data_IF_472236514772
#
_entry.id   IF_472236514772
#
_cell.length_a   1.000
_cell.length_b   1.000
_cell.length_c   1.000
_cell.angle_alpha   90.00
_cell.angle_beta   90.00
_cell.angle_gamma   90.00
#
_symmetry.space_group_name_H-M   'P 1'
#
loop_
_entity.id
_entity.type
_entity.pdbx_description
1 polymer ?
#
# COMPACT_ATOMS: atom_id res chain seq x y z
N UNK A 1 18.30 15.31 -10.04
CA UNK A 1 17.16 15.33 -9.89
C UNK A 1 16.33 16.39 -11.22
N UNK A 2 16.54 17.07 -12.18
CA UNK A 2 16.34 17.40 -13.34
C UNK A 2 15.83 16.17 -13.98
N UNK A 3 16.71 15.21 -14.13
CA UNK A 3 16.24 13.58 -14.65
C UNK A 3 15.11 13.02 -14.20
N UNK A 4 15.01 12.78 -12.91
CA UNK A 4 14.26 12.49 -12.45
C UNK A 4 12.65 12.80 -13.07
N UNK A 5 12.84 13.84 -12.81
CA UNK A 5 11.85 14.99 -12.87
C UNK A 5 11.30 14.99 -14.14
N UNK A 6 11.93 14.76 -15.25
CA UNK A 6 11.77 14.69 -16.58
C UNK A 6 10.88 13.13 -17.28
N UNK A 7 11.16 12.62 -16.17
CA UNK A 7 10.33 10.81 -16.10
C UNK A 7 9.10 10.95 -15.39
N UNK A 8 8.61 11.73 -14.53
CA UNK A 8 7.06 11.57 -14.01
C UNK A 8 6.26 12.48 -15.25
N UNK A 9 5.42 12.04 -14.74
CA UNK A 9 3.57 12.81 -15.47
C UNK A 9 3.72 14.27 -14.99
N UNK A 10 3.48 15.23 -15.89
CA UNK A 10 3.51 16.68 -15.38
C UNK A 10 2.92 17.13 -14.83
N UNK A 11 1.84 16.13 -14.14
CA UNK A 11 0.76 16.65 -13.07
C UNK A 11 1.76 16.35 -11.65
N UNK A 12 2.45 15.32 -11.52
CA UNK A 12 3.15 14.41 -10.21
C UNK A 12 4.37 15.59 -9.87
N UNK A 13 4.36 17.02 -10.73
CA UNK A 13 6.30 17.33 -10.62
C UNK A 13 5.65 18.24 -9.86
N UNK A 14 4.98 18.80 -8.89
CA UNK A 14 4.97 19.70 -8.05
C UNK A 14 5.71 19.40 -6.50
N UNK A 15 5.14 18.69 -5.94
CA UNK A 15 6.49 18.41 -4.81
C UNK A 15 6.90 16.64 -4.74
N UNK A 16 8.08 16.99 -4.95
CA UNK A 16 9.20 15.59 -5.52
C UNK A 16 10.01 15.32 -4.39
N UNK A 17 9.64 13.87 -3.74
CA UNK A 17 11.11 13.46 -2.85
C UNK A 17 11.38 12.50 -3.72
N UNK A 18 12.80 12.25 -3.71
CA UNK A 18 13.22 10.86 -4.59
C UNK A 18 14.38 10.43 -3.58
N UNK A 19 14.15 8.44 -3.05
CA UNK A 19 15.13 8.24 -2.73
C UNK A 19 16.19 7.31 -3.53
N UNK A 20 17.52 7.21 -3.37
CA UNK A 20 18.09 6.63 -4.15
C UNK A 20 18.30 4.97 -2.66
N UNK A 21 19.13 4.13 -3.45
CA UNK A 21 19.20 2.74 -3.07
C UNK A 21 20.08 2.88 -1.52
N UNK A 22 20.97 3.70 -1.16
CA UNK A 22 22.28 3.99 -0.33
C UNK A 22 21.29 4.88 0.53
N UNK A 23 19.63 5.36 0.60
CA UNK A 23 19.40 5.57 1.50
C UNK A 23 19.88 7.46 0.77
N UNK A 24 20.39 7.58 -0.10
CA UNK A 24 20.37 9.29 0.02
C UNK A 24 19.07 9.62 -0.83
N UNK A 25 18.88 10.89 -0.31
CA UNK A 25 17.35 11.57 -0.59
C UNK A 25 17.55 12.88 -1.16
N UNK A 26 16.74 13.28 -2.05
CA UNK A 26 16.36 14.69 -2.80
C UNK A 26 15.25 15.20 -2.74
N UNK A 27 14.87 16.29 -2.60
CA UNK A 27 14.15 16.83 -2.98
C UNK A 27 14.07 18.42 -4.19
N UNK A 28 12.93 18.29 -4.88
CA UNK A 28 12.53 19.57 -5.78
C UNK A 28 12.38 20.93 -5.19
N UNK A 29 12.20 20.95 -4.42
CA UNK A 29 11.90 21.91 -2.97
C UNK A 29 12.73 21.90 -1.73
N UNK A 30 13.35 23.05 -1.64
CA UNK A 30 14.09 23.27 -0.18
C UNK A 30 13.52 23.15 1.30
N UNK A 31 11.72 23.91 1.09
CA UNK A 31 11.38 23.31 1.85
C UNK A 31 10.46 22.20 2.63
N UNK A 32 10.33 20.89 1.27
CA UNK A 32 10.02 19.94 1.19
C UNK A 32 11.05 18.95 1.75
N UNK A 33 12.62 19.52 1.60
CA UNK A 33 13.43 19.07 2.15
C UNK A 33 13.78 19.03 3.64
N UNK A 34 13.35 20.09 4.14
CA UNK A 34 13.52 20.67 5.26
C UNK A 34 12.61 20.27 6.03
N UNK A 35 10.85 20.12 5.85
CA UNK A 35 10.03 19.10 6.41
C UNK A 35 10.11 17.52 6.63
N UNK A 36 10.89 16.83 5.29
CA UNK A 36 11.29 15.75 5.34
C UNK A 36 12.13 15.18 6.52
N UNK A 37 13.12 16.20 6.30
CA UNK A 37 14.29 15.94 7.45
C UNK A 37 13.76 16.05 9.12
N UNK A 38 12.52 17.04 9.35
CA UNK A 38 12.17 17.04 10.52
C UNK A 38 10.97 16.14 10.82
N UNK A 39 10.51 15.23 9.85
CA UNK A 39 9.31 13.96 10.17
C UNK A 39 9.92 12.94 10.32
N UNK A 40 11.49 12.82 9.82
CA UNK A 40 11.94 11.94 9.99
C UNK A 40 13.42 11.87 11.12
N UNK A 41 13.49 12.60 11.56
CA UNK A 41 14.30 12.72 12.71
C UNK A 41 14.62 11.52 13.49
N UNK A 42 15.95 11.03 13.49
CA UNK A 42 15.88 9.59 14.26
C UNK A 42 16.16 8.49 13.05
N UNK A 43 15.60 8.50 11.97
CA UNK A 43 15.68 7.76 11.25
C UNK A 43 16.96 7.56 10.06
N UNK A 44 17.79 8.96 10.30
CA UNK A 44 18.98 9.24 10.06
C UNK A 44 19.67 8.11 10.23
N UNK A 45 21.15 7.89 9.51
CA UNK A 45 22.68 7.59 9.83
C UNK A 45 23.48 8.50 9.76
N UNK A 46 24.95 8.23 10.72
CA UNK A 46 25.59 9.01 10.67
C UNK A 46 25.91 10.33 9.54
N UNK A 47 25.78 9.42 8.36
CA UNK A 47 25.97 10.82 7.21
C UNK A 47 25.09 11.35 6.94
N UNK A 48 24.28 11.36 7.44
CA UNK A 48 22.57 11.87 7.11
C UNK A 48 21.75 11.16 6.12
N UNK A 49 22.18 10.04 5.68
CA UNK A 49 21.29 9.20 5.10
C UNK A 49 20.26 8.42 5.69
N UNK A 50 19.18 8.10 5.04
CA UNK A 50 17.92 7.28 5.63
C UNK A 50 18.69 5.75 6.39
N UNK A 51 18.63 5.58 7.55
CA UNK A 51 18.80 4.04 7.45
C UNK A 51 18.85 3.45 6.76
N UNK A 52 19.14 2.02 6.96
CA UNK A 52 18.70 0.79 5.92
C UNK A 52 18.21 0.12 7.11
N UNK A 53 17.06 -0.59 6.64
CA UNK A 53 16.07 -1.54 7.83
C UNK A 53 17.38 -2.84 7.37
N UNK A 54 17.83 -3.37 8.52
CA UNK A 54 18.87 -4.42 8.59
C UNK A 54 18.35 -6.00 9.38
N UNK A 55 16.67 -5.69 9.41
CA UNK A 55 15.18 -6.27 10.00
C UNK A 55 14.37 -5.60 9.03
N UNK A 56 13.56 -6.99 8.15
CA UNK A 56 12.75 -6.69 7.28
C UNK A 56 11.47 -6.52 8.32
N UNK A 57 11.09 -5.05 7.95
CA UNK A 57 9.48 -5.05 8.38
C UNK A 57 8.75 -5.93 7.00
N UNK A 58 7.88 -6.86 8.18
CA UNK A 58 7.34 -7.93 7.34
C UNK A 58 6.52 -7.43 6.24
N UNK A 59 7.19 -7.94 4.72
CA UNK A 59 6.18 -8.05 3.68
C UNK A 59 5.52 -9.13 3.30
N UNK A 60 4.32 -9.39 2.78
CA UNK A 60 3.75 -10.66 2.23
C UNK A 60 4.94 -10.87 1.68
N UNK A 61 5.37 -11.93 1.85
CA UNK A 61 6.67 -12.95 0.75
C UNK A 61 5.78 -13.60 -0.08
N UNK A 62 5.48 -12.83 -1.52
CA UNK A 62 4.86 -13.66 -2.18
C UNK A 62 5.79 -14.69 -2.94
N UNK A 63 5.95 -15.99 -2.85
CA UNK A 63 6.53 -16.60 -3.81
C UNK A 63 6.09 -16.71 -5.29
N UNK A 64 7.58 -17.07 -5.58
CA UNK A 64 7.45 -17.06 -7.34
C UNK A 64 5.85 -17.25 -8.28
N UNK A 65 5.94 -15.83 -8.72
CA UNK A 65 4.71 -16.09 -9.84
C UNK A 65 4.18 -17.04 -10.73
N UNK A 66 4.94 -17.87 -11.14
CA UNK A 66 4.75 -18.98 -11.70
C UNK A 66 4.04 -20.38 -11.28
N UNK A 67 3.46 -19.99 -9.87
CA UNK A 67 2.45 -21.05 -9.16
C UNK A 67 1.04 -20.67 -9.01
N UNK A 68 0.54 -19.98 -9.88
CA UNK A 68 -1.47 -19.88 -9.94
C UNK A 68 -1.78 -20.45 -10.62
N UNK A 69 -1.65 -21.91 -10.49
CA UNK A 69 -3.06 -22.81 -10.89
C UNK A 69 -4.11 -22.20 -10.58
N UNK A 70 -5.28 -22.15 -11.63
CA UNK A 70 -6.40 -21.90 -11.51
C UNK A 70 -6.90 -22.32 -10.09
N UNK A 71 -8.36 -21.18 -9.34
CA UNK A 71 -8.19 -22.00 -8.17
C UNK A 71 -9.33 -23.30 -8.10
N UNK A 72 -9.39 -24.61 -7.94
CA UNK A 72 -10.16 -25.52 -8.34
C UNK A 72 -11.22 -25.31 -7.36
N UNK A 73 -12.64 -24.82 -7.47
CA UNK A 73 -13.77 -24.84 -6.78
C UNK A 73 -14.06 -26.13 -6.27
N UNK A 74 -13.85 -26.13 -5.10
CA UNK A 74 -14.46 -27.23 -4.18
C UNK A 74 -14.93 -26.92 -3.15
N UNK A 75 -16.49 -26.88 -3.01
CA UNK A 75 -17.34 -26.96 -1.66
C UNK A 75 -16.46 -26.58 -0.54
N UNK A 76 -16.59 -25.21 0.10
CA UNK A 76 -16.91 -25.06 1.44
C UNK A 76 -18.26 -24.73 1.85
N UNK A 77 -18.22 -26.02 2.63
CA UNK A 77 -19.31 -25.93 3.48
C UNK A 77 -19.23 -25.20 4.86
N UNK A 78 -20.34 -24.67 4.94
CA UNK A 78 -20.40 -23.27 6.00
C UNK A 78 -20.48 -23.89 7.68
N UNK A 79 -19.53 -22.99 8.19
CA UNK A 79 -20.12 -22.54 9.67
C UNK A 79 -20.24 -21.48 10.55
N UNK A 80 -21.19 -20.87 10.16
CA UNK A 80 -21.68 -20.14 11.33
C UNK A 80 -21.09 -18.64 12.00
N UNK A 81 -21.30 -17.76 12.32
CA UNK A 81 -20.86 -16.78 12.93
C UNK A 81 -21.50 -15.23 12.81
N UNK A 82 -22.20 -14.47 12.06
CA UNK A 82 -22.42 -13.34 12.00
C UNK A 82 -23.92 -13.65 10.90
N UNK A 83 -25.04 -13.00 11.25
CA UNK A 83 -26.64 -12.29 10.65
C UNK A 83 -25.64 -11.31 9.98
N UNK A 84 -24.75 -11.23 8.61
CA UNK A 84 -25.28 -10.40 8.06
C UNK A 84 -26.40 -9.06 7.98
N UNK A 85 -26.15 -8.17 8.83
CA UNK A 85 -27.07 -7.55 9.00
C UNK A 85 -26.70 -6.12 7.31
N UNK A 86 -27.96 -6.53 6.66
CA UNK A 86 -28.32 -5.22 5.74
C UNK A 86 -27.27 -4.75 4.84
N UNK A 87 -26.17 -5.00 4.65
CA UNK A 87 -25.32 -4.50 4.39
C UNK A 87 -23.98 -5.17 3.06
N UNK A 88 -24.04 -5.01 2.03
CA UNK A 88 -23.11 -5.23 1.18
C UNK A 88 -22.00 -6.20 1.30
N UNK A 89 -22.09 -6.93 2.41
CA UNK A 89 -20.42 -7.20 2.74
C UNK A 89 -20.79 -8.75 3.17
N UNK A 90 -19.78 -9.48 1.95
CA UNK A 90 -19.48 -10.32 2.57
C UNK A 90 -17.70 -11.09 1.92
N UNK A 91 -17.71 -12.69 2.92
CA UNK A 91 -16.34 -12.83 3.11
C UNK A 91 -16.10 -13.24 1.58
N UNK A 92 -14.53 -12.95 1.59
CA UNK A 92 -13.54 -13.06 0.47
C UNK A 92 -13.87 -14.69 -0.52
N UNK A 93 -13.86 -14.65 -1.53
CA UNK A 93 -13.99 -15.58 -2.25
C UNK A 93 -12.99 -16.80 -2.87
N UNK A 94 -11.96 -16.31 -2.04
CA UNK A 94 -10.80 -17.19 -1.99
C UNK A 94 -9.80 -16.36 -0.86
N UNK A 95 -9.04 -17.63 -0.38
CA UNK A 95 -8.23 -17.47 0.63
C UNK A 95 -6.98 -16.85 0.38
N UNK A 96 -6.43 -16.14 0.98
CA UNK A 96 -4.86 -15.83 0.56
C UNK A 96 -3.70 -16.74 1.40
N UNK A 97 -2.39 -16.97 0.64
CA UNK A 97 -1.50 -17.63 1.21
C UNK A 97 -1.19 -16.77 2.97
N UNK A 98 -1.23 -17.49 3.77
CA UNK A 98 -0.73 -16.97 5.45
C UNK A 98 0.49 -16.73 5.12
N UNK A 99 0.93 -15.39 5.00
CA UNK A 99 2.53 -15.08 5.82
C UNK A 99 2.68 -14.75 7.14
N UNK A 100 2.26 -14.97 7.54
CA UNK A 100 2.12 -15.05 9.12
C UNK A 100 2.93 -13.05 9.49
N UNK A 101 2.28 -12.38 8.93
CA UNK A 101 2.51 -10.71 8.67
C UNK A 101 1.29 -9.69 8.86
N UNK A 102 0.09 -10.78 9.79
CA UNK A 102 -1.38 -10.38 9.77
C UNK A 102 -2.58 -10.58 8.42
N UNK A 103 -3.82 -9.99 8.86
CA UNK A 103 -4.84 -9.92 7.99
C UNK A 103 -4.69 -9.15 7.29
N UNK A 104 -4.56 -9.51 5.73
CA UNK A 104 -4.92 -8.96 4.46
C UNK A 104 -6.00 -9.14 3.75
N UNK A 105 -6.39 -8.26 3.02
CA UNK A 105 -7.41 -7.81 1.57
C UNK A 105 -6.29 -8.01 0.21
N UNK A 106 -5.98 -8.90 -0.45
CA UNK A 106 -5.23 -8.45 -2.13
C UNK A 106 -5.93 -8.63 -3.30
N UNK A 107 -5.80 -7.91 -4.48
CA UNK A 107 -5.60 -8.19 -6.04
C UNK A 107 -4.77 -7.46 -6.86
N UNK A 108 -4.68 -9.01 -7.24
CA UNK A 108 -3.65 -8.85 -8.26
C UNK A 108 -3.93 -8.29 -9.92
N UNK A 109 -3.22 -7.57 -10.28
CA UNK A 109 -3.71 -7.61 -12.04
C UNK A 109 -2.82 -8.64 -12.83
N UNK A 110 -3.24 -9.24 -13.67
CA UNK A 110 -2.77 -9.92 -15.18
C UNK A 110 -1.08 -9.33 -15.34
N UNK A 111 -0.01 -10.58 -15.84
CA UNK A 111 1.06 -9.14 -16.01
C UNK A 111 1.31 -8.40 -17.41
N UNK A 112 2.17 -7.27 -17.40
CA UNK A 112 2.09 -6.62 -18.44
C UNK A 112 1.41 -5.20 -18.10
N UNK A 113 1.41 -4.99 -16.65
CA UNK A 113 1.10 -3.63 -16.03
C UNK A 113 2.07 -3.45 -15.25
N UNK A 114 2.50 -2.03 -15.64
CA UNK A 114 3.26 -0.93 -14.38
C UNK A 114 2.51 0.56 -13.75
N UNK A 115 1.74 0.34 -13.48
CA UNK A 115 0.54 1.62 -13.27
C UNK A 115 -1.03 1.44 -12.63
N UNK A 116 -1.20 1.90 -11.84
CA UNK A 116 -2.34 2.05 -11.31
C UNK A 116 -2.81 3.57 -10.87
N UNK A 117 -4.25 3.76 -10.81
CA UNK A 117 -4.75 4.76 -10.36
C UNK A 117 -5.96 4.39 -9.93
N UNK A 118 -6.09 5.37 -8.74
CA UNK A 118 -7.67 4.53 -7.70
C UNK A 118 -7.94 5.89 -7.03
N UNK A 119 -9.21 6.29 -6.61
CA UNK A 119 -9.41 7.15 -5.37
C UNK A 119 -9.79 5.92 -4.32
N UNK A 120 -9.72 6.63 -3.57
CA UNK A 120 -9.26 5.56 -2.33
C UNK A 120 -9.86 6.37 -0.63
N UNK A 121 -10.94 5.61 -0.68
CA UNK A 121 -11.22 6.34 0.99
C UNK A 121 -10.54 6.00 2.25
N UNK A 122 -10.23 7.04 3.11
CA UNK A 122 -9.00 6.44 4.15
C UNK A 122 -10.31 6.70 5.69
N UNK A 123 -10.10 5.46 6.05
CA UNK A 123 -10.65 5.03 7.28
C UNK A 123 -10.25 6.27 8.70
N UNK A 124 -11.41 6.21 9.07
CA UNK A 124 -11.19 7.35 10.46
C UNK A 124 -11.19 6.97 12.11
N UNK A 125 -10.53 7.74 12.61
CA UNK A 125 -11.04 7.07 14.32
C UNK A 125 -12.47 7.48 14.67
N UNK A 126 -12.58 7.62 16.15
CA UNK A 126 -12.13 6.09 16.24
C UNK A 126 -13.13 4.94 16.17
N UNK A 127 -14.25 4.54 15.07
CA UNK A 127 -14.98 4.07 14.46
C UNK A 127 -14.54 2.97 13.13
N UNK A 128 -13.90 3.40 12.64
CA UNK A 128 -13.23 2.59 11.39
C UNK A 128 -11.36 2.24 11.29
N UNK A 129 -10.74 3.33 12.41
CA UNK A 129 -9.37 2.77 12.18
C UNK A 129 -8.47 2.57 13.08
N UNK A 130 -8.28 1.28 14.01
CA UNK A 130 -8.24 1.32 15.41
C UNK A 130 -6.76 -0.13 15.63
N UNK A 131 -5.69 1.09 15.87
CA UNK A 131 -4.66 -0.19 16.23
C UNK A 131 -4.01 -0.36 17.69
N UNK A 132 -4.11 -1.66 17.85
CA UNK A 132 -3.58 -2.04 19.40
C UNK A 132 -1.71 -2.59 19.28
N UNK A 133 -1.06 -2.05 18.76
CA UNK A 133 0.00 -2.27 18.72
C UNK A 133 1.21 -3.05 20.50
N UNK A 134 1.04 -4.26 19.95
CA UNK A 134 2.37 -4.56 21.17
C UNK A 134 3.58 -4.54 21.01
N UNK A 135 4.33 -4.73 21.84
CA UNK A 135 5.93 -5.04 21.40
C UNK A 135 6.22 -5.83 19.99
N UNK A 136 5.39 -7.20 20.50
CA UNK A 136 5.04 -8.29 19.89
C UNK A 136 4.68 -8.59 18.47
N UNK A 137 3.29 -7.75 18.23
CA UNK A 137 2.53 -7.92 17.57
C UNK A 137 2.93 -6.77 16.40
N UNK A 138 3.38 -5.50 16.89
CA UNK A 138 3.88 -4.08 15.71
C UNK A 138 2.35 -3.73 14.96
N UNK A 139 1.28 -4.26 14.98
CA UNK A 139 0.11 -3.83 14.79
C UNK A 139 0.67 -2.75 14.24
N UNK A 140 0.12 -2.85 12.51
CA UNK A 140 0.07 -1.36 11.66
C UNK A 140 -1.01 -1.14 10.41
N UNK A 141 -1.71 -0.45 10.52
CA UNK A 141 -2.42 -0.42 9.46
C UNK A 141 -2.25 0.47 7.86
N UNK A 142 -1.98 -0.27 6.67
CA UNK A 142 -1.65 0.00 5.66
C UNK A 142 -3.06 -0.35 4.27
N UNK A 143 -2.87 0.79 3.92
CA UNK A 143 -3.77 0.88 2.39
C UNK A 143 -2.68 0.94 1.40
N UNK A 144 -2.31 0.06 0.33
CA UNK A 144 -1.27 0.54 -0.65
C UNK A 144 -1.52 -0.45 -2.03
N UNK A 145 -0.24 -0.28 -2.78
CA UNK A 145 -0.33 -0.50 -4.08
C UNK A 145 0.90 -0.69 -4.60
N UNK A 146 1.52 -1.26 -6.11
CA UNK A 146 2.66 -1.52 -5.81
C UNK A 146 2.85 -2.49 -7.25
N UNK A 147 3.91 -3.18 -7.86
CA UNK A 147 4.46 -4.04 -8.36
C UNK A 147 5.07 -5.59 -7.93
N UNK A 148 4.39 -7.01 -8.12
CA UNK A 148 5.50 -7.54 -8.05
C UNK A 148 5.66 -8.32 -9.34
N UNK A 149 7.34 -8.48 -9.35
CA UNK A 149 8.07 -9.65 -10.57
C UNK A 149 8.51 -10.59 -10.11
N UNK A 150 9.33 -11.66 -11.32
CA UNK A 150 10.22 -12.50 -10.63
C UNK A 150 11.45 -12.05 -9.75
N UNK A 151 12.02 -10.96 -9.84
CA UNK A 151 13.38 -10.40 -9.02
C UNK A 151 12.63 -10.34 -7.75
N UNK A 152 11.36 -9.68 -7.48
CA UNK A 152 10.95 -9.40 -6.05
C UNK A 152 9.35 -8.27 -6.56
N UNK A 153 9.56 -7.64 -5.58
CA UNK A 153 8.47 -6.68 -5.28
C UNK A 153 8.48 -5.07 -4.67
N UNK A 154 7.70 -4.36 -4.80
CA UNK A 154 7.67 -3.02 -4.34
C UNK A 154 6.25 -2.43 -4.00
N UNK A 155 6.20 -2.22 -2.22
CA UNK A 155 5.00 -1.75 -1.70
C UNK A 155 5.03 -0.37 -1.63
N UNK A 156 3.88 0.39 -2.18
CA UNK A 156 4.09 1.96 -1.87
C UNK A 156 2.66 1.97 -1.86
N UNK A 157 2.37 3.17 -1.10
CA UNK A 157 0.82 3.28 -0.44
C UNK A 157 1.19 4.41 1.01
N UNK A 158 -0.41 4.45 1.66
CA UNK A 158 -0.84 4.87 2.81
C UNK A 158 -0.28 3.62 4.28
N UNK A 159 0.32 4.39 4.82
CA UNK A 159 0.91 3.69 6.70
C UNK A 159 0.20 4.35 7.59
N UNK A 160 -0.83 3.96 8.51
CA UNK A 160 -1.59 4.27 9.44
C UNK A 160 -0.69 5.17 10.23
N UNK A 161 -0.59 6.56 10.78
CA UNK A 161 0.07 7.45 11.60
C UNK A 161 -0.36 7.40 12.99
N UNK A 162 -0.56 5.66 13.53
CA UNK A 162 -0.95 5.65 14.99
C UNK A 162 0.15 5.51 15.83
N UNK A 163 0.78 6.87 16.63
CA UNK A 163 1.59 7.31 17.75
C UNK A 163 0.54 7.94 18.79
N UNK A 164 0.38 7.30 19.84
CA UNK A 164 -0.27 8.70 20.76
C UNK A 164 0.91 9.39 21.11
N UNK A 165 0.12 11.07 21.61
CA UNK A 165 0.95 12.24 21.41
C UNK A 165 0.59 13.06 20.70
N UNK A 166 0.95 14.74 20.51
CA UNK A 166 0.73 15.45 20.32
C UNK A 166 1.28 15.77 18.69
N UNK A 167 2.04 15.04 18.26
CA UNK A 167 3.00 15.18 16.85
C UNK A 167 1.76 15.69 15.23
N UNK A 168 2.11 16.47 14.74
CA UNK A 168 1.15 16.76 13.71
C UNK A 168 0.73 15.54 13.31
N UNK A 169 1.83 14.44 12.94
CA UNK A 169 1.13 13.48 12.03
C UNK A 169 0.41 12.17 12.40
N UNK A 170 -0.12 12.81 13.48
CA UNK A 170 -0.96 11.84 14.68
C UNK A 170 -2.33 11.86 14.43
N UNK A 171 -2.74 10.44 13.78
CA UNK A 171 -3.78 10.59 12.59
C UNK A 171 -4.25 11.06 11.85
N UNK A 172 -3.33 10.24 11.23
CA UNK A 172 -2.70 10.78 9.48
C UNK A 172 -2.81 8.77 8.67
N UNK A 173 -2.66 9.69 7.35
CA UNK A 173 -2.53 7.96 6.63
C UNK A 173 -0.90 8.67 5.96
N UNK A 174 0.46 8.58 6.38
CA UNK A 174 1.11 9.08 5.76
C UNK A 174 1.90 7.86 4.47
N UNK A 175 2.31 8.63 3.45
CA UNK A 175 3.35 7.73 2.67
C UNK A 175 4.66 6.70 2.74
N UNK A 176 4.39 5.62 2.01
CA UNK A 176 5.29 4.78 2.70
C UNK A 176 6.25 4.05 1.43
N UNK A 177 7.39 3.50 1.76
CA UNK A 177 7.34 2.52 0.55
C UNK A 177 8.68 1.48 1.17
N UNK A 178 8.26 0.51 0.78
CA UNK A 178 9.59 -0.94 1.47
C UNK A 178 9.75 -1.78 -0.11
N UNK A 179 10.55 -2.65 0.20
CA UNK A 179 10.95 -3.23 -1.23
C UNK A 179 11.85 -2.67 -2.70
N UNK A 180 11.94 -1.37 -2.38
CA UNK A 180 12.64 -0.67 -3.67
C UNK A 180 14.00 -0.40 -3.28
N UNK A 181 14.37 -0.53 -1.78
CA UNK A 181 15.63 -0.59 -1.14
C UNK A 181 15.55 -0.96 0.08
N UNK A 182 16.57 -1.49 0.95
CA UNK A 182 16.12 -1.99 2.09
C UNK A 182 15.88 -0.94 3.14
N UNK A 183 15.80 0.54 2.80
CA UNK A 183 15.83 2.05 3.82
C UNK A 183 14.73 1.71 4.37
N UNK A 184 14.67 2.38 5.91
CA UNK A 184 13.54 2.63 6.81
C UNK A 184 12.63 3.92 6.12
N UNK A 185 11.68 3.15 6.41
CA UNK A 185 9.96 3.46 5.75
C UNK A 185 10.00 5.21 6.26
N UNK A 186 10.13 5.94 5.28
CA UNK A 186 9.53 7.43 5.44
C UNK A 186 8.41 8.04 5.84
N UNK A 187 8.30 8.58 7.01
CA UNK A 187 6.83 9.74 7.11
C UNK A 187 6.90 10.65 5.91
N UNK A 188 5.93 11.10 5.34
CA UNK A 188 5.92 11.84 4.05
C UNK A 188 4.45 11.45 3.77
N UNK A 189 3.87 12.85 3.40
CA UNK A 189 2.67 13.01 2.36
C UNK A 189 2.12 12.50 3.74
N UNK A 190 1.20 13.45 4.28
CA UNK A 190 0.55 12.63 5.54
C UNK A 190 -1.04 13.26 4.89
N UNK A 191 -1.72 12.27 5.08
CA UNK A 191 -3.23 13.01 4.37
C UNK A 191 -4.34 12.32 5.73
N UNK A 192 -5.08 13.58 5.64
CA UNK A 192 -6.26 13.36 6.67
C UNK A 192 -7.22 11.90 6.99
N UNK A 193 -7.34 11.39 7.87
CA UNK A 193 -8.45 10.28 7.90
C UNK A 193 -9.69 11.16 7.58
N UNK A 194 -10.70 9.54 7.18
CA UNK A 194 -11.78 10.24 7.10
C UNK A 194 -12.25 10.99 5.64
N UNK A 195 -11.11 11.11 4.80
CA UNK A 195 -11.39 11.60 3.39
C UNK A 195 -10.84 10.71 2.41
N UNK A 196 -11.19 11.23 1.23
CA UNK A 196 -10.64 10.41 0.62
C UNK A 196 -9.06 10.88 -0.75
N UNK A 197 -8.20 10.08 -0.76
CA UNK A 197 -7.17 10.24 -1.62
C UNK A 197 -6.74 9.62 -3.00
N UNK A 198 -6.64 10.07 -4.03
CA UNK A 198 -6.09 10.11 -5.11
C UNK A 198 -4.68 9.73 -5.29
N UNK A 199 -4.72 8.26 -5.40
CA UNK A 199 -3.46 7.84 -5.33
C UNK A 199 -2.87 7.15 -6.59
N UNK A 200 -1.81 7.47 -7.17
CA UNK A 200 -1.04 6.78 -8.72
C UNK A 200 -0.10 6.03 -8.21
N UNK A 201 0.37 5.11 -8.97
CA UNK A 201 1.61 4.08 -8.53
C UNK A 201 1.67 4.09 -10.31
N UNK A 202 3.34 3.94 -10.25
CA UNK A 202 3.57 4.05 -11.51
C UNK A 202 5.11 3.62 -11.72
N UNK A 203 5.88 3.25 -12.77
CA UNK A 203 7.05 2.96 -13.04
C UNK A 203 7.62 4.21 -14.35
N UNK A 204 8.13 5.34 -13.88
CA UNK A 204 8.44 6.41 -14.09
C UNK A 204 9.87 6.02 -15.32
N UNK A 205 10.40 5.59 -14.83
CA UNK A 205 11.37 5.07 -16.04
C UNK A 205 12.26 3.69 -15.20
N UNK A 206 13.02 2.59 -15.92
CA UNK A 206 13.00 1.44 -16.10
C UNK A 206 13.81 1.59 -14.44
N UNK A 207 13.60 0.81 -13.48
CA UNK A 207 14.12 0.29 -12.32
C UNK A 207 13.92 1.75 -11.52
N UNK A 208 13.09 2.38 -11.17
CA UNK A 208 12.28 3.23 -10.52
C UNK A 208 10.35 2.24 -10.55
N UNK A 209 9.92 3.43 -9.30
CA UNK A 209 8.92 3.66 -9.01
C UNK A 209 8.27 4.90 -8.16
N UNK A 210 7.29 5.10 -9.00
CA UNK A 210 6.27 6.57 -8.32
C UNK A 210 4.99 5.83 -7.38
N UNK A 211 5.18 6.86 -6.55
CA UNK A 211 3.38 7.25 -5.67
C UNK A 211 3.01 8.71 -5.63
N UNK A 212 2.70 8.78 -6.03
CA UNK A 212 1.77 10.25 -5.94
C UNK A 212 0.42 10.25 -5.61
N UNK A 213 0.25 11.27 -4.54
CA UNK A 213 -0.73 10.70 -3.54
C UNK A 213 -1.56 12.80 -3.78
N UNK A 214 -2.94 13.09 -3.89
CA UNK A 214 -3.66 13.85 -4.08
C UNK A 214 -4.83 13.84 -3.21
N UNK A 215 -5.14 14.89 -2.05
CA UNK A 215 -5.89 14.69 -0.76
C UNK A 215 -6.07 15.46 -0.23
N UNK A 216 -5.84 15.71 1.46
CA UNK A 216 -6.28 16.79 2.38
C UNK A 216 -4.92 16.34 3.55
N UNK A 217 -4.53 17.82 3.74
CA UNK A 217 -3.60 17.47 5.25
C UNK A 217 -4.71 17.30 6.38
N UNK A 218 -3.69 17.41 7.39
CA UNK A 218 -4.40 16.92 9.04
C UNK A 218 -5.34 18.40 9.09
N UNK A 219 -4.99 19.70 8.72
CA UNK A 219 -5.44 20.57 8.84
C UNK A 219 -7.15 20.95 7.63
N UNK A 220 -6.89 19.95 6.75
CA UNK A 220 -8.07 20.04 5.58
C UNK A 220 -7.50 21.04 4.79
N UNK A 221 -6.27 21.11 4.42
CA UNK A 221 -5.55 22.07 2.98
C UNK A 221 -5.18 20.88 2.21
N UNK A 222 -5.37 21.07 0.47
CA UNK A 222 -4.89 20.45 -0.37
C UNK A 222 -3.78 19.95 0.24
N UNK A 223 -3.25 19.07 -0.22
CA UNK A 223 -2.08 18.15 -0.19
C UNK A 223 -1.58 17.46 -1.33
N UNK A 224 -0.30 17.44 -2.04
CA UNK A 224 -0.37 16.82 -3.02
C UNK A 224 1.33 16.38 -2.85
N UNK A 225 1.64 15.04 -3.21
CA UNK A 225 3.24 14.42 -3.12
C UNK A 225 3.42 13.43 -3.91
N UNK A 226 4.43 13.48 -4.59
CA UNK A 226 5.00 12.60 -4.86
C UNK A 226 6.50 12.17 -4.44
N UNK A 227 6.51 10.66 -4.10
CA UNK A 227 7.36 9.72 -3.65
C UNK A 227 7.96 8.99 -4.87
N UNK A 228 9.27 9.28 -5.13
CA UNK A 228 10.39 8.36 -6.22
C UNK A 228 11.29 7.77 -5.38
N UNK A 229 11.57 6.17 -5.68
CA UNK A 229 12.30 5.53 -5.19
C UNK A 229 13.07 5.03 -6.46
N UNK A 230 14.71 4.65 -6.46
CA UNK A 230 15.27 4.17 -6.84
C UNK A 230 14.77 2.14 -6.58
N UNK A 231 14.79 1.37 -7.68
CA UNK A 231 15.16 0.27 -7.30
C UNK A 231 16.06 -0.72 -7.99
N UNK A 232 17.07 -1.85 -7.14
CA UNK A 232 17.48 -2.91 -7.82
C UNK A 232 17.07 -2.88 -9.29
N UNK A 233 18.17 -3.32 -9.86
CA UNK A 233 18.23 -4.05 -11.45
C UNK A 233 17.80 -5.39 -11.63
N UNK A 234 18.09 -5.86 -10.60
CA UNK A 234 17.66 -7.39 -10.07
C UNK A 234 16.20 -7.53 -9.86
N UNK A 235 15.69 -6.82 -9.42
CA UNK A 235 13.92 -6.41 -9.33
C UNK A 235 13.24 -6.57 -10.31
N UNK A 236 13.90 -5.97 -11.88
CA UNK A 236 13.26 -6.07 -13.13
C UNK A 236 12.23 -5.30 -13.22
N UNK A 237 12.28 -3.84 -12.71
CA UNK A 237 10.93 -3.42 -13.13
C UNK A 237 11.06 -2.07 -14.13
N UNK A 238 10.03 -2.71 -15.34
CA UNK A 238 10.23 -1.92 -16.78
C UNK A 238 8.88 -0.91 -16.75
N UNK A 239 8.92 0.06 -17.63
CA UNK A 239 7.72 1.03 -17.92
C UNK A 239 7.03 0.20 -19.17
N UNK A 240 7.41 -0.64 -19.55
CA UNK A 240 6.12 -1.40 -20.43
C UNK A 240 5.32 -2.47 -19.61
N UNK A 241 5.89 -2.50 -18.03
CA UNK A 241 5.29 -3.32 -17.45
C UNK A 241 5.38 -4.89 -17.86
N UNK A 242 6.92 -5.19 -18.57
CA UNK A 242 6.33 -6.71 -18.67
C UNK A 242 7.31 -7.48 -17.61
N UNK A 243 6.46 -8.67 -17.39
CA UNK A 243 6.97 -8.98 -16.09
C UNK A 243 6.54 -9.01 -15.08
N UNK A 244 5.95 -7.24 -15.45
CA UNK A 244 5.06 -7.10 -14.11
C UNK A 244 3.71 -7.03 -13.38
N UNK A 245 3.53 -7.53 -12.19
CA UNK A 245 2.28 -7.74 -11.86
C UNK A 245 1.44 -6.60 -11.36
N UNK A 246 0.55 -5.59 -11.31
CA UNK A 246 0.11 -4.81 -10.11
C UNK A 246 -0.92 -5.37 -9.37
N UNK A 247 -0.70 -4.62 -8.03
CA UNK A 247 -1.28 -4.94 -6.91
C UNK A 247 -2.00 -4.29 -6.03
N UNK A 248 -2.80 -4.61 -5.11
CA UNK A 248 -3.83 -3.58 -4.40
C UNK A 248 -4.02 -4.17 -2.79
N UNK A 249 -4.03 -3.78 -1.83
CA UNK A 249 -3.66 -4.19 -0.65
C UNK A 249 -4.56 -3.65 0.71
N UNK A 250 -4.92 -4.10 1.14
CA UNK A 250 -5.42 -3.46 2.63
C UNK A 250 -5.22 -4.37 3.34
N UNK A 251 -4.38 -4.22 4.32
CA UNK A 251 -3.62 -4.95 5.60
C UNK A 251 -3.69 -4.58 7.01
N UNK A 252 -3.50 -5.08 7.97
CA UNK A 252 -2.83 -5.29 9.32
C UNK A 252 -1.94 -5.60 9.16
N UNK A 253 -0.96 -5.28 8.99
CA UNK A 253 1.11 -5.59 8.79
C UNK A 253 1.23 -6.22 10.58
N UNK A 254 1.65 -7.29 11.23
CA UNK A 254 2.50 -6.80 12.18
C UNK A 254 3.61 -8.10 11.94
N UNK A 255 4.64 -7.88 12.90
CA UNK A 255 5.97 -8.22 12.93
C UNK A 255 6.43 -9.47 12.27
N UNK A 256 7.18 -10.28 10.98
CA UNK A 256 7.96 -11.14 10.61
C UNK A 256 7.67 -12.03 11.22
N UNK A 257 6.93 -13.19 11.25
CA UNK A 257 6.86 -14.56 11.95
C UNK A 257 6.14 -14.25 13.18
N UNK A 258 5.79 -13.29 13.20
CA UNK A 258 4.85 -12.97 14.53
C UNK A 258 3.37 -12.68 14.51
N UNK A 259 2.42 -13.67 14.31
CA UNK A 259 0.80 -13.72 14.14
C UNK A 259 0.76 -13.24 15.21
N UNK A 260 -0.48 -12.57 15.38
CA UNK A 260 -1.23 -12.34 16.73
C UNK A 260 -2.79 -11.80 16.35
N UNK A 261 -3.56 -12.43 16.00
CA UNK A 261 -4.58 -11.86 15.40
C UNK A 261 -5.91 -11.99 16.55
N UNK A 262 -5.28 -11.77 17.85
CA UNK A 262 -6.31 -11.35 18.72
C UNK A 262 -6.06 -9.79 19.85
N UNK A 263 -5.40 -8.88 19.09
CA UNK A 263 -5.13 -7.57 19.65
C UNK A 263 -6.51 -6.49 19.14
N UNK A 264 -7.58 -6.88 18.19
CA UNK A 264 -8.95 -6.16 18.10
C UNK A 264 -8.37 -5.11 17.52
N UNK A 265 -7.29 -4.70 16.93
CA UNK A 265 -6.96 -4.06 16.11
C UNK A 265 -7.95 -3.88 14.36
N UNK A 266 -8.30 -3.21 14.23
CA UNK A 266 -9.83 -3.26 12.77
C UNK A 266 -9.22 -1.85 11.99
N UNK A 267 -9.09 -2.17 10.99
CA UNK A 267 -9.64 -1.18 9.91
C UNK A 267 -10.98 -1.03 8.80
N UNK A 268 -11.57 -0.97 8.72
CA UNK A 268 -12.94 -0.59 8.08
C UNK A 268 -12.94 0.28 6.89
N UNK A 269 -14.28 -0.08 6.03
CA UNK A 269 -14.72 0.73 5.08
C UNK A 269 -13.57 1.27 4.34
N UNK A 270 -12.59 0.93 4.40
CA UNK A 270 -11.50 1.14 2.93
C UNK A 270 -12.28 1.17 1.54
N UNK A 271 -12.56 2.29 1.40
CA UNK A 271 -13.02 2.31 -0.31
C UNK A 271 -12.09 2.31 -1.23
N UNK A 272 -11.93 1.13 -2.29
CA UNK A 272 -11.49 1.40 -3.20
C UNK A 272 -11.99 1.61 -4.44
N UNK A 273 -12.24 2.69 -5.73
CA UNK A 273 -12.78 2.88 -6.64
C UNK A 273 -12.33 3.65 -7.70
N UNK A 274 -13.13 3.55 -8.86
CA UNK A 274 -12.25 3.53 -10.08
C UNK A 274 -10.92 2.85 -10.39
N UNK A 275 -10.50 2.32 -9.57
CA UNK A 275 -9.54 1.55 -9.52
C UNK A 275 -8.78 1.04 -11.42
N UNK A 276 -8.06 1.73 -11.97
CA UNK A 276 -7.64 1.24 -13.45
C UNK A 276 -5.91 1.35 -13.63
N UNK A 277 -5.78 0.24 -14.62
CA UNK A 277 -4.39 -0.31 -14.69
C UNK A 277 -3.42 0.49 -16.31
N UNK A 278 -2.66 0.28 -16.30
CA UNK A 278 -2.22 0.36 -17.56
C UNK A 278 -0.53 0.09 -17.65
N UNK A 279 0.03 1.30 -18.44
CA UNK A 279 1.41 1.28 -18.79
C UNK A 279 2.03 2.83 -18.98
N UNK A 280 0.92 3.35 -19.31
CA UNK A 280 1.27 5.01 -20.20
C UNK A 280 0.36 6.16 -19.60
N UNK A 281 -0.02 7.23 -19.18
CA UNK A 281 -0.52 8.17 -18.90
C UNK A 281 -1.68 8.39 -20.27
N UNK A 282 -2.92 8.13 -19.48
CA UNK A 282 -4.15 8.37 -20.54
C UNK A 282 -4.65 6.96 -21.20
N UNK A 283 -3.88 5.84 -20.85
CA UNK A 283 -3.89 4.27 -21.69
C UNK A 283 -4.14 3.43 -20.34
N UNK A 284 -4.74 4.06 -19.20
CA UNK A 284 -5.44 2.96 -17.84
C UNK A 284 -6.70 2.66 -18.13
N UNK A 285 -6.92 1.54 -18.63
CA UNK A 285 -8.25 0.91 -18.22
C UNK A 285 -8.83 0.87 -16.90
N UNK A 286 -9.82 0.60 -16.45
CA UNK A 286 -10.79 0.09 -15.19
C UNK A 286 -10.30 -1.29 -15.49
N UNK A 287 -10.20 -1.52 -14.04
CA UNK A 287 -10.35 -3.02 -13.62
C UNK A 287 -10.99 -3.99 -13.73
N UNK A 288 -10.99 -4.90 -14.29
CA UNK A 288 -12.56 -5.97 -14.79
C UNK A 288 -11.57 -7.33 -14.70
N UNK A 289 -12.49 -8.30 -14.76
CA UNK A 289 -12.39 -10.28 -14.89
C UNK A 289 -11.08 -10.37 -15.94
N UNK A 290 -11.29 -9.27 -17.07
CA UNK A 290 -9.98 -9.37 -18.37
C UNK A 290 -8.96 -9.43 -17.95
N UNK A 291 -8.85 -8.40 -17.10
CA UNK A 291 -7.10 -8.14 -16.45
C UNK A 291 -6.91 -8.28 -15.10
N UNK A 292 -7.57 -8.57 -14.61
CA UNK A 292 -7.30 -8.99 -12.76
C UNK A 292 -6.83 -10.78 -13.23
N UNK A 293 -5.65 -11.02 -12.38
CA UNK A 293 -5.18 -12.36 -12.03
C UNK A 293 -5.80 -13.32 -11.00
N UNK A 294 -6.04 -12.30 -9.82
CA UNK A 294 -6.56 -12.43 -8.39
C UNK A 294 -7.14 -11.80 -7.80
N UNK A 295 -7.73 -12.41 -6.96
CA UNK A 295 -8.46 -11.87 -5.68
C UNK A 295 -8.68 -12.82 -4.67
N UNK A 296 -7.80 -12.57 -3.53
CA UNK A 296 -8.14 -13.13 -1.85
C UNK A 296 -8.37 -12.12 -0.98
N UNK A 297 -8.65 -12.93 -0.07
CA UNK A 297 -8.04 -12.08 1.24
C UNK A 297 -7.89 -13.46 2.43
N UNK A 298 -7.51 -12.85 3.93
CA UNK A 298 -6.66 -13.92 4.40
C UNK A 298 -7.54 -15.24 5.29
N UNK A 299 -8.38 -14.74 5.69
CA UNK A 299 -9.25 -15.98 6.25
C UNK A 299 -10.33 -15.14 6.67
N UNK A 300 -11.44 -15.84 5.74
CA UNK A 300 -13.07 -15.35 5.80
C UNK A 300 -13.40 -14.89 7.28
N UNK A 301 -13.28 -15.24 8.86
CA UNK A 301 -13.49 -14.70 9.30
C UNK A 301 -12.62 -13.17 9.83
N UNK A 302 -11.47 -12.82 9.31
CA UNK A 302 -10.60 -11.59 9.45
C UNK A 302 -10.72 -11.16 8.66
N UNK A 303 -11.74 -10.92 7.20
CA UNK A 303 -11.71 -10.09 5.77
C UNK A 303 -13.37 -10.03 5.45
N UNK A 304 -14.22 -8.63 5.38
CA UNK A 304 -14.76 -8.83 4.57
C UNK A 304 -15.13 -7.78 3.45
N UNK A 305 -15.92 -8.02 2.64
CA UNK A 305 -15.78 -6.85 1.35
C UNK A 305 -16.89 -7.07 0.72
N UNK A 306 -17.41 -5.61 0.82
CA UNK A 306 -18.47 -4.98 -0.08
C UNK A 306 -18.17 -4.81 -1.62
N UNK A 307 -18.27 -5.76 -2.50
CA UNK A 307 -17.67 -6.21 -3.80
C UNK A 307 -18.41 -5.83 -4.60
N UNK A 308 -18.33 -4.53 -5.66
CA UNK A 308 -19.16 -4.17 -7.56
C UNK A 308 -18.52 -4.63 -7.86
N UNK A 309 -17.12 -4.81 -7.96
CA UNK A 309 -16.37 -5.54 -9.33
C UNK A 309 -14.68 -4.89 -9.11
N UNK A 310 -13.63 -5.71 -9.81
CA UNK A 310 -12.65 -5.77 -9.64
C UNK A 310 -12.10 -4.13 -9.51
N UNK A 311 -12.60 -3.21 -9.92
CA UNK A 311 -12.36 -2.26 -9.65
C UNK A 311 -13.18 -0.76 -8.38
N UNK A 312 -14.19 -1.16 -7.68
CA UNK A 312 -14.59 -1.12 -6.83
C UNK A 312 -15.07 -1.67 -5.68
N UNK A 313 -14.36 -1.60 -4.29
CA UNK A 313 -15.00 -2.44 -3.55
C UNK A 313 -14.45 -1.58 -1.99
N UNK A 314 -15.24 -1.81 -1.26
CA UNK A 314 -14.83 -1.40 0.20
C UNK A 314 -14.30 -2.90 1.33
N UNK A 315 -13.81 -2.63 1.82
CA UNK A 315 -12.26 -3.44 2.27
C UNK A 315 -12.46 -3.31 4.24
N UNK A 316 -13.38 -4.47 5.00
CA UNK A 316 -12.44 -4.51 6.46
C UNK A 316 -12.07 -5.88 6.76
N UNK A 317 -10.58 -5.30 7.44
CA UNK A 317 -9.86 -5.87 7.80
C UNK A 317 -9.78 -6.04 9.61
N UNK A 318 -9.61 -7.07 10.27
CA UNK A 318 -9.85 -7.30 11.55
C UNK A 318 -8.89 -8.03 12.18
N UNK A 319 -7.77 -8.01 12.96
CA UNK A 319 -6.88 -8.61 13.91
C UNK A 319 -7.82 -9.62 15.20
N UNK A 320 -8.92 -10.52 14.84
CA UNK A 320 -10.30 -10.89 15.63
C UNK A 320 -10.85 -11.30 14.18
N UNK A 321 -12.24 -12.44 14.86
CA UNK A 321 -13.18 -12.47 13.97
C UNK A 321 -14.04 -11.08 13.63
N UNK A 322 -14.41 -10.74 12.65
CA UNK A 322 -15.46 -10.18 12.46
C UNK A 322 -16.88 -10.51 12.28
#
# INVERSE_FOLDING_TARGET
MKDIMEHLDKEDRENVLYIALDGSYYANKASLLAEFKKQNEGKFDATGKLKLLTNEIPLIDEGNINSITKPDVTTLTEETGLTATSSGYQHPSSQCTNNNSGPYRKVLSKSGYSRLIANIYLPAKPNEAVMTPSATSGDKGYIYTGAVTSGGQIDMGLALNYEAGPAPTNETWGMFVTGASSVITPDYGNYKMGTSVYMKYYTPQNNQAALYCSGYDKAGNPSIHTLVVAVSTSLNFKTSGVGMQIKRITSIGQIKNHQDLTTGSFIKNVGWSNVKIGTTSGSEVLMNSSNTSSMCGYKTSNVLVDYTNQANEKVWVKCGNL
#
